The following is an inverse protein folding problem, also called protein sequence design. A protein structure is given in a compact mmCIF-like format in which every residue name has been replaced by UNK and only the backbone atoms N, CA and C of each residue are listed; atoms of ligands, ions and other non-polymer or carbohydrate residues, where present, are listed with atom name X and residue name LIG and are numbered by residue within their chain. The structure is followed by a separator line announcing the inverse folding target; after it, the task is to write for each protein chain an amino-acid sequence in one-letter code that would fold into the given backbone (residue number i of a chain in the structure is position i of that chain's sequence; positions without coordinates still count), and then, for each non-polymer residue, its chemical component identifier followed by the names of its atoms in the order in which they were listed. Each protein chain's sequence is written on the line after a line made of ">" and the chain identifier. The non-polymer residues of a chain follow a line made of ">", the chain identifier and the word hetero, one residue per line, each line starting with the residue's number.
data_IF_257477799676
#
_entry.id   IF_257477799676
#
_cell.length_a   1.000
_cell.length_b   1.000
_cell.length_c   1.000
_cell.angle_alpha   90.00
_cell.angle_beta   90.00
_cell.angle_gamma   90.00
#
_symmetry.space_group_name_H-M   'P 1'
#
loop_
_entity.id
_entity.type
_entity.pdbx_description
1 polymer ?
#
# COMPACT_ATOMS: atom_id res chain seq x y z
N UNK A 1 -25.45 13.34 -16.22
CA UNK A 1 -24.11 12.53 -16.97
C UNK A 1 -23.06 12.68 -16.05
N UNK A 2 -22.52 13.83 -14.70
CA UNK A 2 -22.16 13.74 -14.12
C UNK A 2 -22.69 12.94 -13.23
N UNK A 3 -23.99 12.14 -13.34
CA UNK A 3 -24.65 11.43 -12.75
C UNK A 3 -24.04 10.67 -11.79
N UNK A 4 -22.99 10.08 -11.89
CA UNK A 4 -22.16 8.59 -11.01
C UNK A 4 -21.73 10.20 -9.98
N UNK A 5 -20.90 11.40 -10.63
CA UNK A 5 -19.97 11.94 -9.47
C UNK A 5 -20.87 12.54 -7.98
N UNK A 6 -20.67 12.17 -7.25
CA UNK A 6 -21.43 12.56 -5.86
C UNK A 6 -20.99 13.80 -5.90
N UNK A 7 -19.49 14.40 -5.86
CA UNK A 7 -18.75 15.57 -6.18
C UNK A 7 -19.52 16.39 -6.96
N UNK A 8 -19.67 16.65 -8.30
CA UNK A 8 -20.66 17.10 -9.01
C UNK A 8 -22.23 17.58 -9.07
N UNK A 9 -22.25 16.36 -8.91
CA UNK A 9 -23.92 16.18 -7.63
C UNK A 9 -24.01 17.59 -6.86
N UNK A 10 -23.34 17.80 -6.03
CA UNK A 10 -23.70 18.65 -4.98
C UNK A 10 -23.11 19.91 -5.01
N UNK A 11 -22.13 19.84 -6.21
CA UNK A 11 -22.23 21.29 -6.79
C UNK A 11 -23.14 21.62 -7.64
N UNK A 12 -23.67 20.98 -8.45
CA UNK A 12 -24.56 20.95 -9.07
C UNK A 12 -25.76 21.74 -8.45
N UNK A 13 -26.41 20.96 -7.26
CA UNK A 13 -27.39 21.37 -6.57
C UNK A 13 -27.46 22.56 -5.71
N UNK A 14 -26.10 22.99 -5.43
CA UNK A 14 -25.62 24.22 -4.31
C UNK A 14 -26.02 25.35 -5.12
N UNK A 15 -25.96 26.68 -3.96
CA UNK A 15 -25.75 28.11 -4.70
C UNK A 15 -24.39 28.48 -4.71
N UNK A 16 -23.56 27.90 -5.64
CA UNK A 16 -22.15 28.05 -5.38
C UNK A 16 -21.83 29.04 -6.66
N UNK A 17 -20.71 29.78 -6.35
CA UNK A 17 -20.03 30.55 -7.54
C UNK A 17 -20.01 29.96 -8.79
N UNK A 18 -19.16 28.59 -9.13
CA UNK A 18 -18.77 27.92 -10.19
C UNK A 18 -20.10 27.34 -11.24
N UNK A 19 -21.59 27.32 -10.63
CA UNK A 19 -22.62 27.40 -11.55
C UNK A 19 -22.88 28.37 -11.91
N UNK A 20 -22.57 29.65 -11.39
CA UNK A 20 -23.01 30.55 -12.12
C UNK A 20 -21.59 30.93 -13.51
N UNK A 21 -20.63 30.47 -13.01
CA UNK A 21 -19.68 31.10 -13.86
C UNK A 21 -19.88 29.89 -14.78
N UNK A 22 -20.41 28.61 -15.17
CA UNK A 22 -20.25 27.82 -15.58
C UNK A 22 -18.70 26.96 -15.87
N UNK A 23 -17.77 27.01 -14.67
CA UNK A 23 -16.23 26.88 -14.62
C UNK A 23 -15.91 26.05 -13.20
N UNK A 24 -15.36 25.14 -13.58
CA UNK A 24 -14.52 24.36 -12.40
C UNK A 24 -13.43 24.62 -12.59
N UNK A 25 -12.70 24.87 -11.25
CA UNK A 25 -10.95 24.74 -11.79
C UNK A 25 -10.15 23.86 -10.73
N UNK A 26 -9.30 23.08 -11.46
CA UNK A 26 -8.65 21.94 -10.27
C UNK A 26 -7.45 22.52 -10.70
N UNK A 27 -6.87 23.13 -9.41
CA UNK A 27 -5.07 23.93 -9.40
C UNK A 27 -4.22 22.30 -9.01
N UNK A 28 -4.46 21.39 -8.62
CA UNK A 28 -3.54 20.63 -8.19
C UNK A 28 -3.53 19.21 -8.78
N UNK A 29 -4.79 19.16 -10.11
CA UNK A 29 -4.88 17.77 -10.37
C UNK A 29 -4.65 18.17 -11.98
N UNK A 30 -3.26 17.03 -12.54
CA UNK A 30 -2.92 17.08 -13.86
C UNK A 30 -4.18 17.28 -14.94
N UNK A 31 -4.55 17.77 -15.57
CA UNK A 31 -5.39 18.07 -17.07
C UNK A 31 -5.57 16.54 -17.59
N UNK A 32 -4.53 15.93 -17.87
CA UNK A 32 -4.65 14.67 -18.29
C UNK A 32 -5.20 13.50 -17.43
N UNK A 33 -5.53 13.48 -16.21
CA UNK A 33 -6.00 12.79 -15.03
C UNK A 33 -7.53 13.31 -14.95
N UNK A 34 -7.71 14.43 -15.06
CA UNK A 34 -9.03 14.60 -15.27
C UNK A 34 -9.94 14.43 -16.89
N UNK A 35 -8.74 14.40 -17.66
CA UNK A 35 -9.58 14.27 -19.11
C UNK A 35 -9.80 12.80 -19.29
N UNK A 36 -9.42 11.85 -18.40
CA UNK A 36 -9.33 10.30 -18.49
C UNK A 36 -10.54 10.32 -17.40
N UNK A 37 -11.06 10.81 -16.17
CA UNK A 37 -11.63 11.21 -15.54
C UNK A 37 -13.54 11.24 -15.83
N UNK A 38 -13.41 11.88 -17.04
CA UNK A 38 -14.12 12.59 -18.06
C UNK A 38 -14.70 11.63 -19.05
N UNK A 39 -13.81 10.88 -19.52
CA UNK A 39 -13.76 10.52 -21.03
C UNK A 39 -13.82 9.20 -20.15
N UNK A 40 -13.78 8.26 -18.95
CA UNK A 40 -14.29 6.89 -18.21
C UNK A 40 -15.93 7.52 -17.85
N UNK A 41 -16.36 9.05 -17.47
CA UNK A 41 -18.26 8.86 -17.34
C UNK A 41 -18.66 8.87 -18.27
N UNK A 42 -18.10 8.78 -19.43
CA UNK A 42 -18.63 8.79 -21.00
C UNK A 42 -18.67 7.59 -21.72
N UNK A 43 -17.44 6.76 -21.48
CA UNK A 43 -17.53 5.70 -22.31
C UNK A 43 -17.42 4.43 -21.47
N UNK A 44 -17.15 4.44 -20.21
CA UNK A 44 -17.26 3.55 -19.01
C UNK A 44 -15.41 2.84 -19.19
N UNK A 45 -14.70 3.63 -19.41
CA UNK A 45 -13.18 3.20 -20.11
C UNK A 45 -12.28 4.46 -19.79
N UNK A 46 -11.25 4.15 -19.74
CA UNK A 46 -10.32 4.96 -19.67
C UNK A 46 -8.60 4.62 -20.66
N UNK A 47 -7.72 5.32 -21.67
CA UNK A 47 -6.31 5.24 -22.23
C UNK A 47 -5.60 4.56 -20.88
N UNK A 48 -5.04 3.41 -20.81
CA UNK A 48 -3.83 2.76 -20.27
C UNK A 48 -2.79 3.36 -20.34
N UNK A 49 -2.59 3.71 -22.08
CA UNK A 49 -1.57 3.75 -22.53
C UNK A 49 -0.45 4.43 -22.17
N UNK A 50 0.63 4.08 -21.94
CA UNK A 50 2.20 4.73 -21.23
C UNK A 50 2.19 6.21 -22.18
N UNK A 51 2.11 6.01 -23.45
CA UNK A 51 2.20 7.14 -24.19
C UNK A 51 1.74 8.43 -23.40
N UNK A 52 0.18 8.43 -23.13
CA UNK A 52 -0.47 9.40 -22.46
C UNK A 52 0.30 9.67 -20.87
N UNK A 53 0.65 8.59 -20.29
CA UNK A 53 1.20 8.51 -18.98
C UNK A 53 2.72 9.05 -18.41
N UNK A 54 3.29 9.50 -19.68
CA UNK A 54 4.38 9.44 -19.65
C UNK A 54 4.30 11.08 -19.11
N UNK A 55 3.14 11.92 -19.99
CA UNK A 55 2.79 13.29 -19.72
C UNK A 55 2.36 13.70 -18.56
N UNK A 56 1.68 12.51 -17.81
CA UNK A 56 1.22 12.65 -16.36
C UNK A 56 1.96 12.80 -14.88
N UNK A 57 2.72 11.60 -15.06
CA UNK A 57 3.92 11.77 -14.20
C UNK A 57 4.99 12.55 -14.36
N UNK A 58 5.38 13.18 -15.60
CA UNK A 58 6.50 13.90 -15.46
C UNK A 58 8.27 13.00 -15.47
N UNK A 59 7.70 12.25 -15.21
CA UNK A 59 9.00 10.63 -15.11
C UNK A 59 9.48 10.70 -16.12
N UNK A 60 10.94 10.98 -15.83
CA UNK A 60 12.10 10.69 -17.44
C UNK A 60 12.98 9.58 -17.31
N UNK A 61 12.73 8.38 -17.82
CA UNK A 61 13.97 7.47 -18.29
C UNK A 61 15.10 7.20 -17.40
N UNK A 62 14.88 6.97 -16.08
CA UNK A 62 15.85 6.83 -15.38
C UNK A 62 15.52 5.12 -15.05
N UNK A 63 14.61 4.35 -15.74
CA UNK A 63 14.21 3.05 -14.91
C UNK A 63 15.03 2.27 -17.07
N UNK A 64 14.85 1.16 -16.80
CA UNK A 64 15.07 0.10 -17.63
C UNK A 64 13.32 0.48 -18.76
N UNK A 65 13.24 0.05 -19.82
CA UNK A 65 11.80 0.30 -20.53
C UNK A 65 10.64 -0.41 -19.82
N UNK A 66 10.91 -1.55 -19.73
CA UNK A 66 9.92 -2.71 -19.32
C UNK A 66 9.59 -1.95 -17.77
N UNK A 67 10.43 -1.85 -16.88
CA UNK A 67 10.03 -1.72 -15.18
C UNK A 67 9.91 -0.23 -15.34
N UNK A 68 10.27 0.57 -16.26
CA UNK A 68 9.21 2.02 -16.08
C UNK A 68 8.10 1.85 -17.08
N UNK A 69 7.72 0.89 -17.87
CA UNK A 69 6.21 1.09 -17.84
C UNK A 69 5.17 0.17 -17.64
N UNK A 70 5.54 -0.88 -16.31
CA UNK A 70 4.74 -0.75 -15.36
C UNK A 70 4.43 0.14 -13.94
N UNK A 71 5.55 0.53 -13.74
CA UNK A 71 5.49 1.99 -12.86
C UNK A 71 4.53 2.78 -13.48
N UNK A 72 4.86 3.08 -14.33
CA UNK A 72 4.42 4.11 -15.20
C UNK A 72 2.51 3.75 -14.90
N UNK A 73 2.23 2.69 -15.16
CA UNK A 73 1.03 2.04 -15.46
C UNK A 73 0.28 2.02 -13.67
N UNK A 74 0.53 1.73 -12.95
CA UNK A 74 0.42 1.35 -11.99
C UNK A 74 0.28 2.32 -10.81
N UNK A 75 1.56 3.67 -11.12
CA UNK A 75 0.85 5.05 -10.96
C UNK A 75 -0.31 5.60 -11.01
N UNK A 76 -0.51 5.64 -12.92
CA UNK A 76 -1.50 6.25 -13.25
C UNK A 76 -3.00 5.85 -12.69
N UNK A 77 -3.30 4.07 -12.37
CA UNK A 77 -3.91 3.71 -11.67
C UNK A 77 -4.13 4.03 -10.44
N UNK A 78 -3.01 4.23 -9.56
CA UNK A 78 -3.17 4.77 -8.49
C UNK A 78 -3.73 6.16 -8.13
N UNK A 79 -3.09 7.18 -9.47
CA UNK A 79 -3.85 8.44 -9.35
C UNK A 79 -4.97 8.66 -9.76
N UNK A 80 -5.63 7.80 -10.48
CA UNK A 80 -7.05 7.75 -10.97
C UNK A 80 -7.86 7.45 -10.06
N UNK A 81 -7.62 6.21 -9.31
CA UNK A 81 -8.22 5.85 -7.83
C UNK A 81 -8.15 6.39 -6.95
N UNK A 82 -7.00 8.17 -6.39
CA UNK A 82 -7.26 9.04 -5.98
C UNK A 82 -8.45 10.12 -6.43
N UNK A 83 -8.25 10.31 -7.64
CA UNK A 83 -9.56 10.76 -8.29
C UNK A 83 -11.10 10.61 -8.27
N UNK A 84 -11.01 9.29 -8.62
CA UNK A 84 -12.35 8.57 -8.30
C UNK A 84 -13.33 8.97 -6.93
N UNK A 85 -12.00 8.63 -5.83
CA UNK A 85 -12.27 9.02 -4.64
C UNK A 85 -12.66 10.57 -4.26
N UNK A 86 -12.30 11.38 -4.66
CA UNK A 86 -12.18 12.98 -4.63
C UNK A 86 -12.82 13.34 -5.35
N UNK A 87 -13.66 12.80 -6.50
CA UNK A 87 -14.95 13.19 -7.00
C UNK A 87 -15.94 12.52 -6.93
N UNK A 88 -15.69 11.66 -5.89
CA UNK A 88 -16.77 10.39 -5.58
C UNK A 88 -17.43 9.73 -7.03
N UNK A 89 -16.81 9.25 -7.45
CA UNK A 89 -16.76 8.49 -9.33
C UNK A 89 -16.77 6.74 -8.53
N UNK A 90 -17.32 6.44 -7.79
CA UNK A 90 -16.93 5.36 -7.27
C UNK A 90 -16.57 3.96 -8.51
N UNK A 91 -17.64 3.97 -9.40
CA UNK A 91 -16.79 2.68 -10.23
C UNK A 91 -15.73 3.28 -11.21
N UNK A 92 -15.15 4.52 -11.29
CA UNK A 92 -13.53 4.74 -11.16
C UNK A 92 -12.90 4.31 -10.93
N UNK A 93 -13.41 4.36 -9.49
CA UNK A 93 -12.04 4.25 -7.93
C UNK A 93 -11.98 2.64 -8.21
N UNK A 94 -13.38 1.10 -8.56
CA UNK A 94 -12.90 0.35 -8.68
C UNK A 94 -12.37 0.07 -9.91
N UNK A 95 -12.57 0.55 -11.22
CA UNK A 95 -11.76 0.12 -12.40
C UNK A 95 -10.51 0.26 -11.98
N UNK A 96 -10.16 1.99 -11.70
CA UNK A 96 -8.62 2.15 -11.03
C UNK A 96 -7.77 1.24 -10.13
N UNK A 97 -8.54 0.80 -9.09
CA UNK A 97 -8.26 -0.52 -8.27
C UNK A 97 -7.65 -2.02 -9.33
N UNK A 98 -8.98 -1.93 -10.28
CA UNK A 98 -8.58 -3.15 -10.83
C UNK A 98 -7.35 -2.97 -12.23
N UNK A 99 -7.44 -1.64 -12.97
CA UNK A 99 -5.85 -1.60 -13.41
C UNK A 99 -4.78 -1.44 -12.52
N UNK A 100 -5.08 -1.35 -11.48
CA UNK A 100 -3.88 -1.54 -10.42
C UNK A 100 -3.26 -2.70 -10.24
N UNK A 101 -4.32 -3.74 -9.89
CA UNK A 101 -3.95 -4.72 -10.02
C UNK A 101 -3.40 -5.81 -11.20
N UNK A 102 -3.61 -5.29 -12.24
CA UNK A 102 -3.19 -5.99 -13.51
C UNK A 102 -1.77 -5.62 -13.58
N UNK A 103 -1.51 -4.42 -13.27
CA UNK A 103 -0.12 -3.44 -13.29
C UNK A 103 0.71 -4.33 -12.57
N UNK A 104 0.40 -3.97 -11.36
CA UNK A 104 0.92 -4.90 -9.77
C UNK A 104 1.11 -6.77 -10.06
N UNK A 105 0.09 -7.01 -10.61
CA UNK A 105 0.09 -8.45 -10.86
C UNK A 105 1.18 -8.99 -12.37
N UNK A 106 1.12 -7.92 -13.03
CA UNK A 106 1.86 -8.52 -14.31
C UNK A 106 3.17 -8.21 -14.21
N UNK A 107 3.96 -7.88 -12.65
CA UNK A 107 5.63 -7.62 -12.61
C UNK A 107 5.76 -9.25 -12.37
N UNK A 108 4.45 -9.99 -11.84
CA UNK A 108 4.85 -11.70 -11.01
C UNK A 108 4.02 -12.40 -11.90
N UNK A 109 3.26 -11.76 -12.88
CA UNK A 109 2.63 -13.14 -13.95
C UNK A 109 3.06 -13.47 -15.21
N UNK A 110 4.15 -12.63 -15.64
CA UNK A 110 4.80 -12.82 -16.76
C UNK A 110 6.06 -13.96 -16.97
N UNK A 111 6.21 -15.12 -15.44
CA UNK A 111 7.32 -15.86 -15.62
C UNK A 111 6.24 -17.25 -15.35
N UNK A 112 5.19 -17.18 -15.18
CA UNK A 112 4.34 -18.55 -15.46
C UNK A 112 2.74 -18.52 -15.29
N UNK A 113 2.73 -18.83 -17.04
CA UNK A 113 1.81 -19.10 -17.78
C UNK A 113 0.60 -19.67 -17.73
N UNK A 114 -0.57 -19.74 -16.79
CA UNK A 114 -1.70 -20.73 -17.00
C UNK A 114 -2.69 -20.35 -16.13
N UNK A 115 -2.90 -19.28 -15.79
CA UNK A 115 -3.92 -19.44 -14.34
C UNK A 115 -4.97 -18.34 -14.65
N UNK A 116 -6.74 -18.70 -14.45
CA UNK A 116 -7.77 -18.02 -14.75
C UNK A 116 -7.77 -16.36 -13.57
N UNK A 117 -8.50 -15.17 -13.93
CA UNK A 117 -8.83 -14.48 -13.13
C UNK A 117 -9.07 -14.89 -11.52
N UNK A 118 -9.89 -16.00 -11.19
CA UNK A 118 -10.50 -16.45 -10.43
C UNK A 118 -9.89 -17.26 -9.42
N UNK A 119 -8.77 -18.21 -9.79
CA UNK A 119 -7.59 -18.99 -9.39
C UNK A 119 -6.61 -18.25 -9.25
N UNK A 120 -6.27 -17.21 -9.16
CA UNK A 120 -4.41 -16.87 -9.20
C UNK A 120 -4.08 -17.03 -7.79
N UNK A 121 -4.03 -18.09 -7.01
CA UNK A 121 -3.27 -18.61 -6.08
C UNK A 121 -1.67 -18.06 -6.50
N UNK A 122 -1.56 -17.17 -5.28
CA UNK A 122 0.02 -16.41 -5.40
C UNK A 122 1.35 -17.67 -5.18
N UNK A 123 1.62 -18.16 -6.33
CA UNK A 123 2.68 -19.15 -6.31
C UNK A 123 3.42 -18.50 -7.00
N UNK A 124 4.68 -18.04 -6.49
CA UNK A 124 5.80 -18.07 -6.86
C UNK A 124 6.43 -17.29 -8.51
N UNK A 125 6.37 -16.21 -8.09
CA UNK A 125 7.32 -14.99 -8.87
C UNK A 125 8.29 -14.56 -7.74
N UNK A 126 9.83 -14.35 -8.38
CA UNK A 126 10.26 -13.38 -7.42
C UNK A 126 10.53 -11.92 -7.57
N UNK A 127 9.72 -11.59 -7.46
CA UNK A 127 9.47 -10.04 -6.86
C UNK A 127 10.53 -9.52 -6.31
N UNK A 128 11.85 -9.48 -6.92
CA UNK A 128 12.66 -8.46 -6.96
C UNK A 128 12.34 -7.80 -6.06
N UNK A 129 12.08 -6.92 -4.44
CA UNK A 129 11.68 -5.89 -3.80
C UNK A 129 12.72 -4.42 -4.29
N UNK A 130 11.92 -4.32 -6.02
CA UNK A 130 12.11 -2.72 -6.60
C UNK A 130 11.97 -1.76 -6.32
N UNK A 131 12.97 -0.70 -6.51
CA UNK A 131 12.70 0.42 -6.33
C UNK A 131 11.27 0.51 -7.01
N UNK A 132 10.42 -0.11 -7.92
CA UNK A 132 9.61 0.43 -8.16
C UNK A 132 8.24 -0.34 -7.35
N UNK A 133 8.64 -1.36 -6.49
CA UNK A 133 7.21 -1.43 -5.44
C UNK A 133 7.85 -0.80 -4.09
N UNK A 134 9.14 -0.24 -3.87
CA UNK A 134 8.83 0.89 -2.79
C UNK A 134 8.59 1.88 -3.27
N UNK A 135 8.79 2.61 -4.41
CA UNK A 135 7.99 3.86 -4.66
C UNK A 135 6.63 4.10 -4.81
N UNK A 136 6.01 2.81 -5.06
CA UNK A 136 4.41 2.54 -4.96
C UNK A 136 3.66 2.27 -3.54
N UNK A 137 4.58 1.55 -3.00
CA UNK A 137 4.14 1.61 -1.63
C UNK A 137 4.25 3.06 -0.65
N UNK A 138 5.13 4.17 -1.17
CA UNK A 138 5.07 5.23 -0.55
C UNK A 138 3.96 6.15 -1.25
N UNK A 139 4.18 6.39 -2.81
CA UNK A 139 2.48 6.30 -3.60
C UNK A 139 0.98 6.18 -2.76
N UNK A 140 0.93 5.08 -2.46
CA UNK A 140 -0.08 4.81 -2.10
C UNK A 140 -0.34 5.18 -0.83
N UNK A 141 0.27 5.07 0.30
CA UNK A 141 0.38 5.54 1.56
C UNK A 141 0.43 7.24 1.24
N UNK A 142 1.15 8.01 0.89
CA UNK A 142 0.99 9.58 0.61
C UNK A 142 -0.70 10.03 -0.08
N UNK A 143 -0.78 9.15 -0.59
CA UNK A 143 -2.40 9.33 -1.93
C UNK A 143 -3.61 9.29 -1.08
N UNK A 144 -3.64 7.61 -0.49
CA UNK A 144 -4.37 7.41 -0.31
C UNK A 144 -5.08 7.72 1.32
N UNK A 145 -6.02 7.76 2.12
CA UNK A 145 -6.44 8.22 3.32
C UNK A 145 -6.06 7.04 4.19
N UNK A 146 -5.72 7.11 5.62
CA UNK A 146 -5.44 5.68 6.23
C UNK A 146 -6.94 4.85 6.70
N UNK A 147 -7.96 5.51 6.30
CA UNK A 147 -9.15 4.87 6.63
C UNK A 147 -9.41 4.16 5.18
N UNK A 148 -9.32 4.19 3.92
CA UNK A 148 -9.01 4.14 2.64
C UNK A 148 -8.08 2.52 2.43
N UNK A 149 -9.17 1.31 2.92
CA UNK A 149 -8.59 0.06 2.74
C UNK A 149 -7.53 -0.45 1.32
N UNK A 150 -8.82 -0.11 0.22
CA UNK A 150 -8.59 -0.54 -1.17
C UNK A 150 -7.23 -0.90 -1.37
N UNK A 151 -6.36 0.37 -2.07
CA UNK A 151 -5.21 -0.29 -2.43
C UNK A 151 -4.18 -0.60 -1.41
N UNK A 152 -4.54 0.35 -0.32
CA UNK A 152 -3.18 -0.16 0.83
C UNK A 152 -3.01 -1.79 1.26
N UNK A 153 -4.74 -2.25 1.28
CA UNK A 153 -4.85 -3.69 1.80
C UNK A 153 -4.10 -4.68 0.66
N UNK A 154 -3.86 -4.49 -0.65
CA UNK A 154 -3.41 -4.99 -1.72
C UNK A 154 -1.80 -5.25 -1.50
N UNK A 155 -1.52 -4.12 -1.18
CA UNK A 155 -0.02 -3.77 -1.04
C UNK A 155 0.18 -4.19 0.70
N UNK A 156 -0.16 -4.33 1.47
CA UNK A 156 -0.30 -4.91 2.51
C UNK A 156 -0.15 -6.33 2.53
N UNK A 157 -0.81 -7.22 1.81
CA UNK A 157 -0.81 -8.42 1.09
C UNK A 157 0.11 -9.03 1.11
N UNK A 158 0.63 -7.83 -0.38
CA UNK A 158 1.89 -8.40 -0.98
C UNK A 158 2.77 -8.44 -0.29
N UNK A 159 3.32 -7.54 0.80
CA UNK A 159 4.55 -7.36 1.35
C UNK A 159 4.64 -8.32 2.41
N UNK A 160 3.20 -8.55 3.09
CA UNK A 160 3.03 -9.53 4.20
C UNK A 160 3.92 -11.32 3.18
N UNK A 161 3.41 -11.96 2.38
CA UNK A 161 3.99 -12.90 1.67
C UNK A 161 5.12 -12.90 0.79
N UNK A 162 5.86 -11.76 0.70
CA UNK A 162 7.18 -11.73 0.93
C UNK A 162 7.88 -11.61 2.24
N UNK A 163 7.20 -11.04 3.54
CA UNK A 163 7.99 -11.34 4.44
C UNK A 163 7.80 -13.20 4.78
N UNK A 164 6.55 -13.18 4.90
CA UNK A 164 5.89 -15.11 4.79
C UNK A 164 6.96 -15.88 4.49
N UNK A 165 7.04 -15.73 2.78
CA UNK A 165 7.97 -16.79 2.37
C UNK A 165 9.52 -16.95 2.47
N UNK A 166 10.24 -15.56 3.49
CA UNK A 166 11.52 -15.75 3.61
C UNK A 166 12.60 -15.98 2.45
N UNK A 167 12.27 -15.85 1.52
CA UNK A 167 13.35 -16.55 0.34
C UNK A 167 13.90 -15.24 0.08
N UNK A 168 15.37 -15.71 0.09
CA UNK A 168 16.20 -15.07 -0.71
C UNK A 168 16.26 -13.52 -0.31
N UNK A 169 16.04 -12.84 0.82
CA UNK A 169 16.24 -11.36 1.12
C UNK A 169 16.84 -11.05 1.83
N UNK A 170 18.52 -11.64 1.91
CA UNK A 170 19.16 -10.54 2.37
C UNK A 170 18.82 -9.03 2.57
N UNK A 171 18.54 -8.47 1.61
CA UNK A 171 18.68 -7.06 0.96
C UNK A 171 17.05 -6.87 1.67
N UNK A 172 15.74 -7.76 1.28
CA UNK A 172 14.27 -7.13 1.54
C UNK A 172 13.67 -7.13 3.28
N UNK A 173 15.04 -7.83 4.08
CA UNK A 173 14.95 -7.92 5.65
C UNK A 173 14.97 -6.34 5.96
N UNK A 174 16.05 -5.90 5.34
CA UNK A 174 16.58 -4.16 4.94
C UNK A 174 15.77 -3.80 4.63
N UNK A 175 15.17 -4.05 3.60
CA UNK A 175 14.07 -2.89 2.61
C UNK A 175 12.66 -2.35 3.26
N UNK A 176 12.07 -3.46 3.98
CA UNK A 176 11.00 -3.33 4.87
C UNK A 176 11.46 -3.01 6.20
N UNK A 177 12.49 -3.13 6.65
CA UNK A 177 13.38 -2.05 8.15
C UNK A 177 13.58 -0.51 8.02
N UNK A 178 13.38 -0.55 6.58
CA UNK A 178 13.89 0.79 5.83
C UNK A 178 12.67 1.55 5.49
N UNK A 179 11.92 1.10 4.82
CA UNK A 179 10.41 1.37 4.73
C UNK A 179 9.45 1.47 5.96
N UNK A 180 9.88 0.84 6.94
CA UNK A 180 9.47 0.89 8.45
C UNK A 180 9.60 1.92 9.21
N UNK A 181 10.63 2.47 8.67
CA UNK A 181 11.56 3.77 9.76
C UNK A 181 11.56 4.74 8.58
N UNK A 182 10.88 4.60 7.48
CA UNK A 182 10.51 6.02 6.45
C UNK A 182 9.46 6.35 6.61
N UNK A 183 8.63 5.26 6.74
CA UNK A 183 6.71 5.60 6.69
C UNK A 183 6.36 5.34 7.85
N UNK A 184 5.87 6.06 8.65
CA UNK A 184 5.06 4.87 10.27
C UNK A 184 3.71 5.11 9.69
N UNK A 185 3.13 5.53 8.73
CA UNK A 185 1.60 4.66 8.03
C UNK A 185 1.69 3.15 7.84
N UNK A 186 2.97 3.23 6.83
CA UNK A 186 3.38 1.77 5.96
C UNK A 186 3.65 0.73 7.81
N UNK A 187 4.24 1.27 8.25
CA UNK A 187 4.36 0.44 9.59
C UNK A 187 3.64 0.26 10.54
N UNK A 188 2.33 1.09 10.82
CA UNK A 188 1.19 1.18 11.63
C UNK A 188 0.28 0.34 10.61
N UNK A 189 0.33 0.16 9.67
CA UNK A 189 -0.82 -1.17 8.69
C UNK A 189 -0.09 -1.91 8.44
N UNK A 190 1.37 -2.54 8.24
CA UNK A 190 2.23 -3.72 8.42
C UNK A 190 1.16 -4.62 9.65
N UNK A 191 1.80 -3.70 11.00
CA UNK A 191 1.21 -4.16 12.34
C UNK A 191 -0.22 -4.44 12.30
N UNK A 192 -1.16 -3.68 12.02
CA UNK A 192 -1.95 -4.33 12.01
C UNK A 192 -2.18 -5.80 10.88
N UNK A 193 -1.86 -5.99 9.76
CA UNK A 193 -2.12 -6.77 9.10
C UNK A 193 -0.74 -8.04 9.34
N UNK A 194 -0.26 -7.93 9.99
CA UNK A 194 0.95 -8.94 10.49
C UNK A 194 1.01 -9.62 11.60
N UNK A 195 0.41 -8.83 12.84
CA UNK A 195 -0.01 -9.89 14.08
C UNK A 195 -1.07 -10.80 14.16
N UNK A 196 -0.57 -12.00 14.61
CA UNK A 196 -1.08 -13.19 14.68
C UNK A 196 -1.30 -12.94 16.49
N UNK A 197 -2.09 -13.83 16.62
CA UNK A 197 -3.32 -13.74 17.88
C UNK A 197 -2.25 -14.29 19.33
N UNK A 198 -1.41 -13.54 19.29
CA UNK A 198 -0.46 -13.31 20.59
C UNK A 198 -1.22 -12.38 21.43
N UNK A 199 -1.97 -12.60 22.65
CA UNK A 199 -2.51 -11.89 23.05
C UNK A 199 -1.33 -10.99 24.40
N UNK A 200 -0.86 -10.14 23.97
CA UNK A 200 0.10 -9.66 24.86
C UNK A 200 -0.45 -8.04 25.52
N UNK A 201 0.00 -7.22 26.84
CA UNK A 201 -0.59 -6.14 27.22
C UNK A 201 0.02 -5.05 26.60
N UNK A 202 -0.14 -4.04 26.18
CA UNK A 202 0.77 -2.66 26.58
C UNK A 202 1.11 -2.48 27.90
N UNK A 203 2.47 -2.52 28.49
CA UNK A 203 2.48 -1.65 29.88
C UNK A 203 2.13 -0.14 29.72
N UNK A 204 1.79 0.31 28.60
CA UNK A 204 1.57 2.20 28.52
C UNK A 204 -0.05 2.34 28.89
N UNK A 205 -0.53 1.50 27.99
CA UNK A 205 -2.25 1.94 27.71
C UNK A 205 -2.77 0.34 28.28
N UNK A 206 -2.14 -0.41 28.56
CA UNK A 206 -2.88 -2.14 29.31
C UNK A 206 -3.61 -2.34 28.01
N UNK A 207 -3.89 -2.11 27.31
CA UNK A 207 -4.59 -2.50 26.13
C UNK A 207 -4.09 -3.78 25.65
N UNK A 208 -4.84 -4.67 25.22
CA UNK A 208 -4.05 -6.14 24.56
C UNK A 208 -4.07 -5.95 23.17
N UNK A 209 -2.84 -5.72 23.04
CA UNK A 209 -1.84 -5.35 22.17
C UNK A 209 -1.67 -6.64 21.36
N UNK A 210 -1.46 -6.31 20.02
CA UNK A 210 -0.79 -6.95 19.26
C UNK A 210 1.15 -6.50 18.29
N UNK A 211 1.43 -7.64 18.19
CA UNK A 211 2.79 -7.05 18.26
C UNK A 211 3.20 -7.51 16.28
N UNK A 212 3.70 -6.78 15.83
CA UNK A 212 4.75 -7.52 14.51
C UNK A 212 5.97 -8.10 15.24
N UNK A 213 6.23 -9.53 14.14
CA UNK A 213 7.15 -10.00 14.01
C UNK A 213 8.04 -9.47 12.90
N UNK A 214 9.31 -8.75 13.50
CA UNK A 214 10.14 -8.52 13.02
C UNK A 214 10.95 -9.56 13.19
N UNK A 215 12.22 -9.82 11.91
CA UNK A 215 13.71 -10.14 11.56
C UNK A 215 14.21 -10.48 12.67
N UNK A 216 14.60 -11.47 13.56
CA UNK A 216 16.02 -11.30 13.97
C UNK A 216 17.24 -10.84 13.78
N UNK A 217 17.65 -9.61 15.18
CA UNK A 217 18.17 -8.48 14.21
C UNK A 217 20.01 -9.30 14.48
N UNK A 218 19.97 -10.89 14.64
CA UNK A 218 21.06 -11.64 14.23
C UNK A 218 21.03 -12.32 13.30
N UNK A 219 20.09 -12.24 12.34
CA UNK A 219 19.82 -12.76 11.21
C UNK A 219 19.51 -14.57 11.13
N UNK A 220 19.56 -14.41 11.98
CA UNK A 220 19.42 -16.39 12.46
C UNK A 220 17.76 -16.45 11.87
N UNK A 221 17.57 -17.80 11.04
CA UNK A 221 16.34 -17.98 10.57
C UNK A 221 15.80 -18.46 11.37
N UNK A 222 15.52 -18.69 12.70
CA UNK A 222 15.00 -19.58 13.95
C UNK A 222 13.97 -18.20 14.17
N UNK A 223 12.53 -18.77 14.07
CA UNK A 223 10.87 -17.69 14.37
C UNK A 223 11.25 -17.44 15.24
N UNK A 224 12.21 -17.87 16.49
CA UNK A 224 12.22 -17.47 18.08
C UNK A 224 13.78 -17.52 18.45
N UNK A 225 14.83 -16.53 17.70
CA UNK A 225 15.88 -16.36 18.65
C UNK A 225 15.80 -16.10 20.31
N UNK A 226 16.63 -16.68 20.29
CA UNK A 226 16.46 -16.38 22.38
C UNK A 226 17.52 -16.20 23.15
N UNK A 227 18.81 -15.26 22.18
CA UNK A 227 19.49 -14.59 22.00
C UNK A 227 19.25 -12.76 22.74
N UNK A 228 19.57 -12.68 24.21
CA UNK A 228 19.51 -11.59 24.75
C UNK A 228 19.11 -10.35 24.17
N UNK A 229 20.42 -9.91 23.18
CA UNK A 229 20.62 -8.70 22.37
C UNK A 229 18.91 -8.97 21.60
N UNK A 230 18.46 -10.02 21.07
CA UNK A 230 17.76 -10.14 19.90
C UNK A 230 16.43 -10.25 20.37
N UNK A 231 16.06 -10.30 22.07
CA UNK A 231 15.30 -10.05 22.78
C UNK A 231 15.21 -8.46 23.03
N UNK A 232 16.10 -8.10 23.40
CA UNK A 232 16.15 -6.88 23.26
C UNK A 232 15.69 -5.64 22.60
N UNK A 233 16.31 -6.22 21.50
CA UNK A 233 16.32 -5.46 20.13
C UNK A 233 14.30 -5.66 19.61
N UNK A 234 13.89 -6.51 19.55
CA UNK A 234 12.21 -7.15 19.59
C UNK A 234 11.67 -5.71 20.37
N UNK A 235 11.91 -5.46 21.56
CA UNK A 235 11.27 -4.96 22.84
C UNK A 235 11.05 -3.80 22.54
N UNK A 236 12.41 -3.23 22.12
CA UNK A 236 12.47 -2.15 21.45
C UNK A 236 12.18 -1.35 20.40
N UNK A 237 11.68 -2.28 19.17
CA UNK A 237 11.30 -2.40 18.03
C UNK A 237 9.77 -2.58 18.07
N UNK A 238 9.32 -2.86 19.09
CA UNK A 238 7.45 -3.26 18.95
C UNK A 238 7.09 -2.04 19.69
N UNK A 239 5.75 -1.96 19.32
CA UNK A 239 5.12 -0.58 19.58
C UNK A 239 3.53 -1.07 19.45
N UNK A 240 2.74 -0.14 20.56
CA UNK A 240 1.15 -0.36 20.52
C UNK A 240 1.04 0.13 19.86
N UNK A 241 -0.30 -0.87 18.70
CA UNK A 241 -1.13 -0.48 17.64
C UNK A 241 -2.43 0.41 18.28
N UNK A 242 -2.25 0.98 19.60
CA UNK A 242 -3.45 1.54 20.38
C UNK A 242 -2.60 3.32 20.45
N UNK A 243 -2.00 2.82 21.14
CA UNK A 243 -1.58 4.65 21.84
C UNK A 243 0.28 4.74 21.21
N UNK A 244 0.46 3.98 20.28
CA UNK A 244 1.53 3.61 19.84
C UNK A 244 3.23 4.11 19.96
N UNK A 245 2.79 3.88 21.46
CA UNK A 245 4.18 3.85 22.19
C UNK A 245 5.05 2.59 22.25
N UNK A 246 6.37 2.91 21.55
CA UNK A 246 7.52 2.05 21.47
C UNK A 246 7.79 1.23 22.73
N UNK A 247 8.98 0.11 22.78
CA UNK A 247 9.03 -0.76 23.45
C UNK A 247 8.32 -1.08 24.82
N UNK A 248 6.88 -1.09 24.42
CA UNK A 248 6.39 -1.49 25.21
C UNK A 248 5.72 -2.83 25.53
N UNK A 249 6.28 -4.37 24.91
CA UNK A 249 6.45 -4.88 25.17
C UNK A 249 6.35 -5.47 26.49
N UNK A 250 5.69 -6.33 27.07
CA UNK A 250 5.68 -7.62 28.60
C UNK A 250 5.30 -8.71 28.21
N UNK A 251 6.14 -9.33 27.73
CA UNK A 251 5.44 -10.92 27.82
C UNK A 251 4.99 -11.44 28.60
N UNK A 252 3.98 -11.35 28.55
CA UNK A 252 2.69 -12.31 29.25
C UNK A 252 2.33 -13.38 28.92
N UNK A 253 3.37 -14.65 29.99
CA UNK A 253 3.47 -15.76 29.67
C UNK A 253 4.41 -16.56 28.32
N UNK A 254 6.01 -16.14 28.67
CA UNK A 254 7.45 -16.83 28.24
C UNK A 254 7.89 -16.82 29.62
N UNK A 255 7.75 -15.93 30.82
CA UNK A 255 8.90 -16.19 31.55
C UNK A 255 8.05 -16.55 32.99
N UNK A 256 7.42 -17.58 33.18
CA UNK A 256 6.99 -18.00 34.68
C UNK A 256 7.78 -18.78 34.99
N UNK A 257 9.52 -18.72 34.15
CA UNK A 257 10.07 -19.47 34.88
C UNK A 257 11.53 -18.97 34.71
N UNK A 258 11.83 -17.44 34.98
CA UNK A 258 13.14 -17.01 35.41
C UNK A 258 12.17 -16.29 36.59
N UNK A 259 13.42 -16.92 37.65
CA UNK A 259 13.51 -16.50 38.82
C UNK A 259 14.24 -15.40 39.10
N UNK A 260 13.85 -13.94 39.64
CA UNK A 260 14.98 -12.41 40.27
C UNK A 260 15.39 -13.43 41.41
#
# INVERSE_FOLDING_TARGET
>A
MFGESGYFKRLLTGDNREIREAKVDFEDIPACLIGRAILFCYTDTYPTTVEFSKLATGVTDAFGEAASNIFISAELAVRLYELGDRLDIEPLKHEARVEFLKAWCNEDMNQHSGLTAEEADLSGSECKASTVFKNLVELIHATTPSHDRGLRDIVLRTMKWHIMLGRNLEEPGMFIQQLLEENHDVALDIAKYTITRSIYQCSACQEKNRYVKIACSCAKRQVWCKEAACIAARQAASFCVYCCQTGTFSPYGIDKEVPF
#
